data_IF_005728456742
#
_entry.id   IF_005728456742
#
_cell.length_a   1.000
_cell.length_b   1.000
_cell.length_c   1.000
_cell.angle_alpha   90.00
_cell.angle_beta   90.00
_cell.angle_gamma   90.00
#
_symmetry.space_group_name_H-M   'P 1'
#
loop_
_entity.id
_entity.type
_entity.pdbx_description
1 polymer ?
#
# COMPACT_ATOMS: atom_id res chain seq x y z
N UNK A 1 1.25 -3.86 5.57
CA UNK A 1 2.05 -3.11 6.15
C UNK A 1 2.49 -1.90 4.76
N UNK A 2 2.42 -1.69 3.62
CA UNK A 2 2.57 -0.85 2.31
C UNK A 2 3.22 0.40 2.72
N UNK A 3 4.58 0.84 2.22
CA UNK A 3 4.72 2.38 2.48
C UNK A 3 5.07 3.17 1.46
N UNK A 4 6.12 3.90 1.10
CA UNK A 4 6.56 4.74 0.13
C UNK A 4 8.07 4.26 0.12
N UNK A 5 8.26 3.99 -1.47
CA UNK A 5 9.74 3.40 -1.62
C UNK A 5 11.12 4.27 -0.80
N UNK A 6 10.68 4.42 0.02
CA UNK A 6 11.90 5.48 0.86
C UNK A 6 12.64 4.40 2.48
N UNK A 7 13.10 3.71 2.03
CA UNK A 7 13.80 2.99 2.89
C UNK A 7 14.85 3.77 4.13
N UNK A 8 15.72 5.06 3.46
CA UNK A 8 16.67 5.68 4.52
C UNK A 8 15.74 6.51 5.28
N UNK A 9 14.57 7.09 4.70
CA UNK A 9 13.57 7.55 5.89
C UNK A 9 12.54 7.17 6.43
N UNK A 10 12.57 5.68 6.35
CA UNK A 10 11.33 4.48 7.04
C UNK A 10 10.51 4.93 6.12
N UNK A 11 9.72 4.96 5.05
CA UNK A 11 8.73 5.95 4.52
C UNK A 11 7.57 7.04 5.59
N UNK A 12 8.96 7.76 6.48
CA UNK A 12 8.31 8.56 6.91
C UNK A 12 8.16 10.14 6.31
N UNK A 13 8.99 9.90 5.20
CA UNK A 13 8.94 11.69 4.37
C UNK A 13 7.97 11.69 3.40
N UNK A 14 7.39 12.42 2.98
CA UNK A 14 6.18 12.86 2.18
C UNK A 14 7.11 12.13 0.90
N UNK A 15 6.51 12.04 -0.29
CA UNK A 15 6.70 12.06 -1.39
C UNK A 15 5.91 12.16 -2.94
N UNK A 16 6.03 13.21 -3.44
CA UNK A 16 5.25 13.87 -4.87
C UNK A 16 5.72 12.94 -5.92
N UNK A 17 4.16 11.61 -5.82
CA UNK A 17 4.18 10.68 -6.80
C UNK A 17 2.69 10.70 -7.18
N UNK A 18 2.28 10.31 -8.33
CA UNK A 18 1.16 9.96 -8.61
C UNK A 18 0.66 9.14 -7.97
N UNK A 19 -1.05 9.23 -7.93
CA UNK A 19 -1.70 8.62 -7.34
C UNK A 19 -1.82 6.54 -7.84
N UNK A 20 -1.53 6.91 -9.44
CA UNK A 20 -1.34 5.81 -9.88
C UNK A 20 0.02 5.06 -10.35
N UNK A 21 1.00 5.69 -9.54
CA UNK A 21 2.45 5.28 -8.96
C UNK A 21 2.21 4.10 -7.70
N UNK A 22 1.70 5.44 -6.53
CA UNK A 22 1.00 4.62 -5.11
C UNK A 22 0.41 3.33 -5.78
N UNK A 23 -0.39 3.33 -6.32
CA UNK A 23 -1.51 2.07 -6.72
C UNK A 23 -0.39 0.92 -7.19
N UNK A 24 0.25 1.00 -8.25
CA UNK A 24 1.59 0.29 -8.48
C UNK A 24 2.46 -0.35 -7.28
N UNK A 25 2.14 0.57 -5.99
CA UNK A 25 3.91 0.31 -5.26
C UNK A 25 2.74 -0.42 -4.34
N UNK A 26 1.40 -0.23 -4.14
CA UNK A 26 0.93 -1.61 -3.10
C UNK A 26 0.67 -2.18 -3.71
N UNK A 27 -0.15 -2.84 -4.90
CA UNK A 27 0.25 -4.28 -5.48
C UNK A 27 0.99 -4.99 -5.30
N UNK A 28 2.28 -4.29 -5.45
CA UNK A 28 3.57 -4.85 -5.57
C UNK A 28 3.92 -5.52 -3.81
N UNK A 29 3.92 -4.36 -2.84
CA UNK A 29 3.95 -4.81 -1.87
C UNK A 29 3.26 -6.11 -0.69
N UNK A 30 1.53 -5.49 -1.40
CA UNK A 30 0.92 -6.39 -0.96
C UNK A 30 0.97 -7.92 -1.88
N UNK A 31 1.22 -7.87 -2.65
CA UNK A 31 1.27 -9.40 -3.49
C UNK A 31 2.58 -10.08 -3.37
N UNK A 32 3.54 -9.45 -2.78
CA UNK A 32 4.83 -9.91 -2.40
C UNK A 32 4.77 -10.74 -1.32
N UNK A 33 3.66 -9.71 0.06
CA UNK A 33 3.28 -10.36 1.67
C UNK A 33 2.13 -11.58 1.00
N UNK A 34 1.24 -11.31 0.36
CA UNK A 34 0.38 -12.67 0.20
C UNK A 34 1.08 -13.74 -0.29
N UNK A 35 2.50 -13.86 -1.14
CA UNK A 35 2.97 -15.03 -1.48
C UNK A 35 3.44 -15.78 -0.03
N UNK A 36 4.07 -15.18 0.35
CA UNK A 36 4.81 -15.55 1.86
C UNK A 36 3.65 -16.27 3.03
N UNK A 37 2.46 -15.08 2.85
CA UNK A 37 1.33 -15.60 3.79
C UNK A 37 0.22 -17.06 3.13
N UNK A 38 0.05 -17.10 1.75
CA UNK A 38 0.17 -18.40 1.09
C UNK A 38 1.36 -19.85 1.54
N UNK A 39 2.30 -19.30 1.83
CA UNK A 39 3.43 -20.82 1.96
C UNK A 39 2.88 -20.92 3.33
N UNK A 40 2.74 -20.30 4.03
CA UNK A 40 2.54 -20.67 5.62
C UNK A 40 0.80 -20.63 5.83
N UNK A 41 0.27 -21.16 4.22
CA UNK A 41 -1.45 -21.64 4.69
C UNK A 41 -2.33 -20.23 4.91
N UNK A 42 -1.69 -18.78 5.60
CA UNK A 42 -2.34 -17.65 5.61
C UNK A 42 -3.16 -17.35 4.80
N UNK A 43 -3.85 -16.59 5.14
CA UNK A 43 -4.80 -15.51 4.40
C UNK A 43 -4.46 -14.33 5.06
N UNK A 44 -4.45 -12.88 4.15
CA UNK A 44 -3.90 -11.42 4.60
C UNK A 44 -5.03 -11.15 4.71
N UNK A 45 -5.41 -10.99 5.76
CA UNK A 45 -7.14 -10.10 6.15
C UNK A 45 -7.04 -8.72 6.46
N UNK A 46 -5.78 -7.77 6.20
CA UNK A 46 -6.07 -6.46 6.01
C UNK A 46 -5.00 -5.73 5.43
N UNK A 47 -4.77 -4.18 5.21
CA UNK A 47 -3.88 -3.23 4.66
C UNK A 47 -4.14 -2.30 5.58
N UNK A 48 -3.12 -1.82 5.95
CA UNK A 48 -2.67 -0.52 6.54
C UNK A 48 -1.32 0.47 5.94
N UNK A 49 -1.81 1.50 5.46
CA UNK A 49 -0.15 2.04 4.78
C UNK A 49 0.19 2.46 6.37
N UNK A 50 1.70 2.61 5.90
CA UNK A 50 2.97 2.58 6.43
C UNK A 50 3.02 4.45 6.57
N UNK A 51 3.49 5.44 7.64
CA UNK A 51 3.91 6.17 8.11
C UNK A 51 3.37 7.52 7.01
N UNK A 52 4.44 7.97 6.37
CA UNK A 52 3.81 9.25 5.46
C UNK A 52 2.94 9.02 4.52
N UNK A 53 2.80 7.79 3.84
CA UNK A 53 1.42 7.43 2.85
C UNK A 53 -0.17 7.32 3.52
N UNK A 54 0.04 7.28 4.76
CA UNK A 54 -1.03 6.76 5.58
C UNK A 54 -1.58 8.37 5.74
N UNK A 55 -0.29 9.43 6.21
CA UNK A 55 -1.12 10.79 6.67
C UNK A 55 -1.39 11.19 6.03
N UNK A 56 -0.68 11.54 4.29
CA UNK A 56 -0.68 12.16 3.50
C UNK A 56 -2.44 11.36 2.29
N UNK A 57 -2.90 10.20 2.28
CA UNK A 57 -4.01 9.22 2.24
C UNK A 57 -5.19 9.85 3.11
N UNK A 58 -4.90 10.52 4.52
CA UNK A 58 -6.05 11.17 5.43
C UNK A 58 -6.24 12.30 4.42
N UNK A 59 -5.22 13.19 3.92
CA UNK A 59 -5.81 14.33 3.21
C UNK A 59 -5.99 14.49 1.68
N UNK A 60 -5.79 13.71 0.97
CA UNK A 60 -5.81 13.54 -0.28
C UNK A 60 -6.93 12.25 -0.85
N UNK A 61 -7.76 12.90 -1.12
CA UNK A 61 -8.82 11.93 -1.66
C UNK A 61 -8.69 10.85 -2.69
N UNK A 62 -7.69 11.32 -3.91
CA UNK A 62 -6.86 10.51 -5.17
C UNK A 62 -6.21 9.54 -4.63
N UNK A 63 -5.82 9.98 -3.56
CA UNK A 63 -4.45 9.30 -2.85
C UNK A 63 -5.15 8.08 -2.06
N UNK A 64 -6.32 8.01 -1.32
CA UNK A 64 -7.01 6.91 -0.59
C UNK A 64 -7.80 6.45 -1.63
N UNK A 65 -8.06 6.89 -2.89
CA UNK A 65 -8.90 6.08 -3.80
C UNK A 65 -8.15 4.91 -4.51
N UNK A 66 -6.90 5.44 -4.35
CA UNK A 66 -5.78 4.77 -5.24
C UNK A 66 -5.26 3.46 -4.42
N UNK A 67 -5.25 4.27 -3.36
CA UNK A 67 -4.79 2.79 -2.10
C UNK A 67 -6.30 1.56 -1.62
N UNK A 68 -7.84 2.42 -1.96
CA UNK A 68 -8.54 1.85 -2.18
C UNK A 68 -8.46 0.47 -2.88
N UNK A 69 -8.45 0.91 -4.58
CA UNK A 69 -8.32 0.43 -5.69
C UNK A 69 -7.33 -0.35 -5.97
N UNK A 70 -5.94 -0.50 -4.87
CA UNK A 70 -5.33 -1.58 -5.41
C UNK A 70 -5.66 -2.68 -4.12
N UNK A 71 -6.07 -2.35 -3.04
CA UNK A 71 -6.77 -3.31 -2.41
C UNK A 71 -7.17 -4.17 -2.97
N UNK A 72 -8.50 -3.62 -3.48
CA UNK A 72 -9.68 -3.75 -4.22
C UNK A 72 -9.45 -5.09 -5.58
N UNK A 73 -8.34 -4.30 -5.74
CA UNK A 73 -7.74 -5.51 -7.49
C UNK A 73 -7.01 -6.87 -7.31
N UNK A 74 -6.59 -6.63 -6.04
CA UNK A 74 -5.68 -8.17 -5.45
C UNK A 74 -6.82 -8.85 -4.87
N UNK A 75 -7.63 -8.29 -4.19
CA UNK A 75 -8.97 -8.83 -3.07
C UNK A 75 -10.69 -8.39 -3.21
N UNK A 76 -11.35 -9.35 -3.85
CA UNK A 76 -12.69 -8.74 -4.18
C UNK A 76 -13.46 -8.83 -3.24
N UNK A 77 -13.11 -9.32 -1.77
CA UNK A 77 -14.17 -9.99 -1.03
C UNK A 77 -14.25 -11.50 -1.42
#
# INVERSE_FOLDING_TARGET
HPGYPDLLGFGRRNMVVAATDVKGYLIYQIGALQAFARVEGLELQHVKPHGALYNMAVKDPKLAQAIAEAVRSLDKG
#
